data_IF_968392970722
#
_entry.id   IF_968392970722
#
_cell.length_a   1.000
_cell.length_b   1.000
_cell.length_c   1.000
_cell.angle_alpha   90.00
_cell.angle_beta   90.00
_cell.angle_gamma   90.00
#
_symmetry.space_group_name_H-M   'P 1'
#
loop_
_entity.id
_entity.type
_entity.pdbx_description
1 polymer ?
#
# COMPACT_ATOMS: atom_id res chain seq x y z
N UNK A 1 4.22 -30.20 -12.53
CA UNK A 1 3.60 -29.08 -11.83
C UNK A 1 4.25 -28.04 -11.97
N UNK A 2 3.29 -27.13 -12.84
CA UNK A 2 3.85 -25.69 -12.84
C UNK A 2 4.38 -24.86 -11.23
N UNK A 3 5.03 -24.29 -11.01
CA UNK A 3 5.71 -23.63 -10.19
C UNK A 3 4.61 -22.69 -9.86
N UNK A 4 4.47 -22.55 -8.40
CA UNK A 4 2.76 -21.26 -7.97
C UNK A 4 3.65 -19.97 -7.99
N UNK A 5 3.11 -19.03 -8.83
CA UNK A 5 3.86 -17.94 -9.06
C UNK A 5 3.77 -17.43 -7.15
N UNK A 6 4.65 -16.48 -6.68
CA UNK A 6 3.90 -16.86 -5.56
C UNK A 6 5.01 -14.90 -5.19
N UNK A 7 4.60 -13.80 -4.34
CA UNK A 7 5.06 -13.00 -4.03
C UNK A 7 6.40 -13.04 -2.97
N UNK A 8 7.22 -12.57 -2.87
CA UNK A 8 8.08 -12.59 -1.84
C UNK A 8 7.71 -12.02 -0.94
N UNK A 9 8.36 -12.05 0.18
CA UNK A 9 8.08 -11.36 1.48
C UNK A 9 9.21 -10.54 2.20
N UNK A 10 8.79 -9.08 2.30
CA UNK A 10 9.98 -7.66 2.75
C UNK A 10 9.56 -7.76 3.48
N UNK A 11 10.38 -6.67 4.08
CA UNK A 11 9.90 -5.90 5.29
C UNK A 11 9.54 -4.40 4.72
N UNK A 12 8.67 -3.56 5.67
CA UNK A 12 8.02 -2.18 4.83
C UNK A 12 7.68 -1.51 6.28
N UNK A 13 9.06 -0.89 6.56
CA UNK A 13 9.25 -0.36 8.24
C UNK A 13 9.36 -1.61 9.19
N UNK A 14 8.37 -1.27 10.72
CA UNK A 14 8.32 -2.84 11.29
C UNK A 14 7.67 -3.82 10.66
N UNK A 15 6.61 -3.69 9.74
CA UNK A 15 6.07 -5.02 9.06
C UNK A 15 6.64 -5.51 8.26
N UNK A 16 6.25 -7.26 8.31
CA UNK A 16 6.88 -8.41 7.11
C UNK A 16 5.19 -8.15 6.25
N UNK A 17 5.52 -8.01 4.82
CA UNK A 17 4.23 -7.99 4.31
C UNK A 17 4.97 -8.73 2.85
N UNK A 18 3.97 -8.73 2.07
CA UNK A 18 4.53 -9.54 0.34
C UNK A 18 4.93 -8.18 -0.30
N UNK A 19 5.53 -8.43 -1.02
CA UNK A 19 5.93 -7.45 -1.96
C UNK A 19 5.54 -6.72 -3.00
N UNK A 20 3.99 -7.70 -3.10
CA UNK A 20 3.00 -7.54 -4.04
C UNK A 20 1.75 -6.90 -2.83
N UNK A 21 0.92 -6.06 -2.83
CA UNK A 21 0.15 -5.33 -2.24
C UNK A 21 -0.91 -5.22 -3.47
N UNK A 22 -2.32 -6.15 -2.70
CA UNK A 22 -3.36 -5.95 -3.55
C UNK A 22 -4.14 -4.55 -3.20
N UNK A 23 -4.43 -3.95 -3.94
CA UNK A 23 -5.15 -2.98 -4.33
C UNK A 23 -6.74 -2.85 -4.45
N UNK A 24 -7.59 -2.63 -3.28
CA UNK A 24 -8.53 -3.00 -3.63
C UNK A 24 -9.91 -2.76 -4.00
N UNK A 25 -9.49 -1.30 -4.12
CA UNK A 25 -10.37 0.13 -5.06
C UNK A 25 -11.18 -0.99 -6.32
N UNK A 26 -10.36 -2.18 -6.85
CA UNK A 26 -11.34 -2.58 -8.34
C UNK A 26 -12.04 -3.55 -7.73
N UNK A 27 -12.59 -4.51 -6.76
CA UNK A 27 -13.18 -5.06 -6.28
C UNK A 27 -14.25 -5.08 -5.57
N UNK A 28 -14.83 -3.41 -5.49
CA UNK A 28 -15.76 -2.61 -4.80
C UNK A 28 -17.35 -2.93 -5.64
N UNK A 29 -16.68 -3.16 -6.54
CA UNK A 29 -18.19 -3.63 -7.56
C UNK A 29 -18.77 -5.06 -7.45
N UNK A 30 -17.80 -6.15 -6.88
CA UNK A 30 -18.32 -7.48 -6.87
C UNK A 30 -18.92 -7.80 -5.59
N UNK A 31 -19.75 -8.39 -5.63
CA UNK A 31 -20.65 -8.83 -4.22
C UNK A 31 -19.20 -9.28 -2.85
N UNK A 32 -19.65 -9.30 -1.99
CA UNK A 32 -18.47 -9.36 -0.86
C UNK A 32 -17.90 -10.93 -0.94
N UNK A 33 -18.61 -11.56 -1.29
CA UNK A 33 -17.97 -13.31 -1.13
C UNK A 33 -17.25 -13.29 -1.89
N UNK A 34 -17.66 -12.87 -3.26
CA UNK A 34 -16.71 -13.18 -4.43
C UNK A 34 -15.20 -12.28 -4.00
N UNK A 35 -15.10 -11.00 -4.03
CA UNK A 35 -14.22 -10.04 -3.69
C UNK A 35 -13.34 -10.83 -2.57
N UNK A 36 -14.37 -11.45 -1.50
CA UNK A 36 -13.79 -12.10 -0.26
C UNK A 36 -12.88 -13.29 -0.76
N UNK A 37 -13.26 -13.91 -1.97
CA UNK A 37 -12.26 -15.54 -2.37
C UNK A 37 -11.72 -15.06 -3.38
N UNK A 38 -11.18 -13.43 -3.64
CA UNK A 38 -10.35 -13.37 -4.37
C UNK A 38 -9.31 -13.03 -3.16
N UNK A 39 -9.52 -12.28 -2.54
CA UNK A 39 -8.71 -11.65 -1.83
C UNK A 39 -7.72 -13.10 -0.81
N UNK A 40 -8.43 -14.33 -0.18
CA UNK A 40 -8.47 -15.14 0.15
C UNK A 40 -7.41 -16.07 -0.40
N UNK A 41 -7.29 -15.82 -1.76
CA UNK A 41 -6.43 -16.98 -2.83
C UNK A 41 -5.77 -16.21 -2.96
N UNK A 42 -5.22 -14.95 -3.37
CA UNK A 42 -4.30 -13.95 -3.04
C UNK A 42 -3.40 -14.39 -2.17
N UNK A 43 -3.82 -14.34 -0.70
CA UNK A 43 -3.01 -14.66 -0.06
C UNK A 43 -2.51 -16.44 0.07
N UNK A 44 -3.47 -17.40 0.11
CA UNK A 44 -3.58 -18.42 0.10
C UNK A 44 -2.39 -19.01 -1.14
N UNK A 45 -2.50 -19.00 -2.27
CA UNK A 45 -2.02 -19.33 -3.37
C UNK A 45 -0.78 -18.97 -3.75
N UNK A 46 -1.08 -17.37 -3.91
CA UNK A 46 -0.09 -16.46 -4.00
C UNK A 46 0.79 -15.43 -3.30
N UNK A 47 0.77 -15.72 -2.06
CA UNK A 47 1.39 -15.39 -1.24
C UNK A 47 1.32 -13.94 -0.72
N UNK A 48 0.44 -13.19 -1.41
CA UNK A 48 -0.09 -12.00 -1.72
C UNK A 48 -1.08 -11.84 -0.56
N UNK A 49 -0.83 -11.49 0.76
CA UNK A 49 -1.08 -11.34 2.25
C UNK A 49 -1.25 -10.02 2.79
N UNK A 50 -0.66 -8.81 1.82
CA UNK A 50 -0.62 -7.41 2.22
C UNK A 50 -1.93 -6.78 1.39
N UNK A 51 -2.77 -6.15 2.04
CA UNK A 51 -4.05 -5.91 0.97
C UNK A 51 -4.43 -4.31 1.58
N UNK A 52 -4.41 -3.01 0.71
CA UNK A 52 -4.59 -1.89 0.82
C UNK A 52 -5.91 -1.20 0.80
N UNK A 53 -6.66 -1.09 1.56
CA UNK A 53 -7.83 -0.75 1.14
C UNK A 53 -8.11 0.86 1.82
N UNK A 54 -9.50 1.76 1.72
CA UNK A 54 -9.22 2.86 2.35
C UNK A 54 -11.37 3.08 2.58
N UNK A 55 -11.55 3.39 3.25
CA UNK A 55 -13.03 4.67 4.00
C UNK A 55 -13.54 5.14 2.54
N UNK A 56 -13.32 5.43 1.51
CA UNK A 56 -13.70 5.95 0.32
C UNK A 56 -13.80 4.64 -0.83
N UNK A 57 -12.72 3.58 -0.81
CA UNK A 57 -12.84 2.67 -1.97
C UNK A 57 -14.03 1.89 -2.06
N UNK A 58 -15.02 1.78 -0.70
CA UNK A 58 -16.22 0.81 -0.90
C UNK A 58 -16.20 -0.44 -1.05
N UNK A 59 -14.82 -1.06 -0.54
CA UNK A 59 -14.11 -2.16 -0.32
C UNK A 59 -14.17 -2.87 0.68
N UNK A 60 -14.61 -2.15 2.20
CA UNK A 60 -14.85 -3.02 3.08
C UNK A 60 -15.14 -4.17 3.76
N UNK A 61 -16.73 -4.53 2.38
CA UNK A 61 -17.50 -5.56 2.89
C UNK A 61 -16.34 -6.54 2.32
N UNK A 62 -15.51 -6.55 0.94
CA UNK A 62 -14.77 -7.67 0.43
C UNK A 62 -14.03 -7.58 1.58
N UNK A 63 -12.95 -6.89 2.08
CA UNK A 63 -11.71 -7.22 2.43
C UNK A 63 -12.65 -8.08 4.17
N UNK A 64 -13.19 -7.44 4.19
CA UNK A 64 -14.05 -8.08 5.88
C UNK A 64 -14.47 -9.52 5.38
N UNK A 65 -15.28 -9.42 4.60
CA UNK A 65 -15.29 -10.97 3.92
C UNK A 65 -13.81 -12.16 3.51
N UNK A 66 -12.95 -11.26 3.37
CA UNK A 66 -11.66 -11.95 2.98
C UNK A 66 -10.52 -12.14 4.16
N UNK A 67 -11.03 -11.86 5.00
CA UNK A 67 -10.72 -11.65 6.50
C UNK A 67 -11.59 -12.93 7.18
N UNK A 68 -12.33 -13.07 7.13
CA UNK A 68 -13.09 -14.63 7.80
C UNK A 68 -12.73 -15.62 6.73
N UNK A 69 -12.09 -15.65 5.97
CA UNK A 69 -11.54 -16.92 5.72
C UNK A 69 -10.46 -17.56 5.66
N UNK A 70 -9.34 -15.98 6.33
CA UNK A 70 -7.82 -16.50 6.82
C UNK A 70 -8.11 -16.51 7.95
N UNK A 71 -6.58 -16.93 9.07
CA UNK A 71 -6.54 -16.44 10.21
C UNK A 71 -6.07 -14.60 10.36
N UNK A 72 -6.58 -13.87 11.26
CA UNK A 72 -6.27 -12.55 11.14
C UNK A 72 -4.89 -12.07 10.95
N UNK A 73 -4.27 -12.78 11.78
CA UNK A 73 -3.03 -12.53 12.15
C UNK A 73 -1.45 -12.90 10.44
N UNK A 74 -2.28 -13.47 9.75
CA UNK A 74 -1.46 -13.95 8.38
C UNK A 74 -1.25 -12.74 7.30
N UNK A 75 -2.76 -11.78 7.83
CA UNK A 75 -2.87 -11.09 7.03
C UNK A 75 -2.08 -9.32 7.27
N UNK A 76 -1.92 -8.87 6.51
CA UNK A 76 -1.61 -7.33 6.79
C UNK A 76 -2.33 -6.49 5.94
N UNK A 77 -3.36 -5.66 6.58
CA UNK A 77 -4.18 -4.53 5.93
C UNK A 77 -3.20 -3.28 6.52
N UNK A 78 -3.40 -2.19 5.32
CA UNK A 78 -3.55 -1.07 5.42
C UNK A 78 -4.94 -0.98 4.99
N UNK A 79 -5.09 0.20 5.94
CA UNK A 79 -6.68 1.66 5.62
C UNK A 79 -6.14 2.62 5.44
N UNK A 80 -6.68 3.72 5.60
CA UNK A 80 -6.21 5.66 5.55
C UNK A 80 -7.45 6.25 6.35
N UNK A 81 -6.66 7.02 6.75
CA UNK A 81 -7.91 8.61 7.62
C UNK A 81 -7.65 9.65 6.63
N UNK A 82 -8.83 10.16 6.04
CA UNK A 82 -8.73 11.69 5.49
C UNK A 82 -8.77 12.82 6.49
N UNK A 83 -8.65 12.29 8.15
CA UNK A 83 -9.11 13.25 9.00
C UNK A 83 -8.11 14.17 9.15
N UNK A 84 -8.12 15.51 9.42
CA UNK A 84 -7.54 16.38 9.85
C UNK A 84 -7.96 16.75 11.79
N UNK A 85 -8.66 16.80 12.18
CA UNK A 85 -8.82 16.92 13.65
C UNK A 85 -8.76 15.29 14.32
N UNK A 86 -8.54 15.66 15.58
CA UNK A 86 -9.10 14.48 16.37
C UNK A 86 -9.52 13.50 15.95
N UNK A 87 -10.59 13.91 16.13
CA UNK A 87 -12.61 13.68 16.33
C UNK A 87 -12.55 12.35 14.82
N UNK A 88 -12.05 13.33 13.93
CA UNK A 88 -12.55 12.77 12.42
C UNK A 88 -11.69 11.80 12.82
N UNK A 89 -10.46 11.30 12.81
CA UNK A 89 -9.40 10.51 13.00
C UNK A 89 -9.96 9.16 13.61
N UNK A 90 -10.40 9.62 14.85
CA UNK A 90 -10.91 8.24 15.50
C UNK A 90 -12.23 7.72 14.94
N UNK A 91 -13.14 8.67 14.29
CA UNK A 91 -14.20 8.08 13.76
C UNK A 91 -13.68 7.37 12.60
N UNK A 92 -13.24 7.93 11.67
CA UNK A 92 -12.54 6.96 10.19
C UNK A 92 -11.85 5.61 10.84
N UNK A 93 -10.94 5.57 11.96
CA UNK A 93 -10.64 4.38 12.48
C UNK A 93 -11.36 3.30 13.52
N UNK A 94 -11.91 3.72 13.99
CA UNK A 94 -13.20 2.74 14.70
C UNK A 94 -14.69 2.70 13.30
N UNK A 95 -14.86 3.70 12.44
CA UNK A 95 -15.69 3.19 11.62
C UNK A 95 -14.57 1.74 10.74
N UNK A 96 -13.22 2.25 10.25
CA UNK A 96 -12.85 1.41 9.68
C UNK A 96 -12.77 -0.15 9.96
N UNK A 97 -12.36 -0.27 11.51
CA UNK A 97 -12.36 -1.54 12.56
C UNK A 97 -13.61 -2.29 12.30
N UNK A 98 -14.75 -1.38 12.39
CA UNK A 98 -16.13 -1.74 12.59
C UNK A 98 -16.44 -2.52 11.41
N UNK A 99 -16.17 -1.79 9.83
CA UNK A 99 -16.80 -2.18 8.92
C UNK A 99 -15.59 -3.41 8.44
N UNK A 100 -14.46 -3.63 8.46
CA UNK A 100 -13.70 -4.67 8.49
C UNK A 100 -14.12 -6.09 9.24
N UNK A 101 -14.88 -5.70 10.36
CA UNK A 101 -14.78 -6.82 11.22
C UNK A 101 -13.40 -7.58 12.28
N UNK A 102 -12.43 -6.28 12.67
CA UNK A 102 -11.11 -6.93 13.23
C UNK A 102 -10.81 -5.46 14.24
N UNK A 103 -10.28 -6.23 15.26
CA UNK A 103 -9.80 -5.68 16.31
C UNK A 103 -8.43 -4.98 15.78
N UNK A 104 -7.95 -4.64 15.14
CA UNK A 104 -6.99 -4.18 14.70
C UNK A 104 -6.28 -3.78 12.82
N UNK A 105 -5.82 -2.65 13.04
CA UNK A 105 -4.98 -2.53 11.44
C UNK A 105 -3.84 -3.25 11.71
N UNK A 106 -3.00 -3.06 10.29
CA UNK A 106 -1.54 -3.54 10.58
C UNK A 106 -0.97 -1.92 10.01
N UNK A 107 -1.76 -1.55 8.95
CA UNK A 107 -1.14 -0.39 8.70
C UNK A 107 -2.10 0.76 8.38
N UNK A 108 -1.97 1.74 9.34
CA UNK A 108 -2.90 3.45 9.09
C UNK A 108 -2.01 4.62 8.76
N UNK A 109 -2.88 4.85 7.65
CA UNK A 109 -2.27 6.27 6.66
C UNK A 109 -2.72 6.97 7.12
N UNK A 110 -2.05 8.52 7.24
CA UNK A 110 -2.70 9.95 7.34
C UNK A 110 -2.92 9.85 5.33
N UNK A 111 -4.02 10.25 4.47
CA UNK A 111 -4.31 10.20 3.54
C UNK A 111 -4.36 11.33 2.94
N UNK A 112 -3.84 11.52 1.26
CA UNK A 112 -3.92 12.30 0.83
C UNK A 112 -3.26 13.50 1.29
N UNK A 113 -1.99 13.75 1.88
CA UNK A 113 -1.35 14.89 2.59
C UNK A 113 -1.16 15.64 1.78
N UNK A 114 -1.39 16.49 1.18
CA UNK A 114 -0.71 18.15 0.35
C UNK A 114 0.17 18.60 1.12
N UNK A 115 0.93 19.53 0.28
CA UNK A 115 1.72 20.74 0.44
C UNK A 115 1.40 21.27 1.82
N UNK A 116 0.29 21.88 1.83
CA UNK A 116 -0.18 22.95 2.91
C UNK A 116 -1.09 22.00 4.27
N UNK A 117 -1.18 20.87 3.93
CA UNK A 117 -2.11 20.25 4.68
C UNK A 117 -1.59 19.27 6.34
N UNK A 118 -0.32 18.96 5.52
CA UNK A 118 0.33 18.20 6.23
C UNK A 118 0.72 18.35 8.15
N UNK A 119 0.67 19.72 8.35
CA UNK A 119 0.60 20.41 10.32
C UNK A 119 -0.89 20.39 10.42
N UNK A 120 -1.77 20.46 9.48
CA UNK A 120 -3.35 20.31 10.01
C UNK A 120 -3.42 18.99 10.13
N UNK A 121 -2.88 17.93 9.89
CA UNK A 121 -2.96 16.60 10.05
C UNK A 121 -2.18 15.87 11.18
N UNK A 122 -1.05 17.23 11.95
CA UNK A 122 -0.77 16.66 12.82
C UNK A 122 -1.49 16.30 14.63
N UNK A 123 -2.88 16.55 14.33
CA UNK A 123 -3.59 16.14 15.21
C UNK A 123 -4.07 14.67 15.24
N UNK A 124 -4.43 14.39 13.84
CA UNK A 124 -5.10 12.70 13.24
C UNK A 124 -3.67 11.96 13.80
N UNK A 125 -2.34 12.29 13.15
CA UNK A 125 -0.48 11.29 13.62
C UNK A 125 -1.12 11.33 15.47
N UNK A 126 -1.12 11.89 15.95
CA UNK A 126 -1.19 11.93 17.42
C UNK A 126 -2.29 10.85 17.79
N UNK A 127 -3.86 10.69 17.26
CA UNK A 127 -4.92 9.90 17.27
C UNK A 127 -4.19 8.16 16.85
N UNK A 128 -3.05 7.95 15.56
CA UNK A 128 -2.98 6.58 15.26
C UNK A 128 -1.89 6.53 15.92
N UNK A 129 -0.77 7.39 16.81
CA UNK A 129 0.28 7.21 17.24
C UNK A 129 -0.36 6.42 18.83
N UNK A 130 -1.07 7.17 19.28
CA UNK A 130 -2.16 6.79 20.37
C UNK A 130 -2.56 5.51 19.95
N UNK A 131 -3.18 5.31 19.07
CA UNK A 131 -4.38 3.72 18.80
C UNK A 131 -3.05 3.15 18.58
N UNK A 132 -1.49 2.88 18.12
CA UNK A 132 -0.76 2.09 17.91
C UNK A 132 -0.16 1.49 19.29
N UNK A 133 -0.25 2.42 20.54
CA UNK A 133 0.10 1.92 21.85
C UNK A 133 -0.60 1.35 22.48
N UNK A 134 -2.25 1.56 22.11
CA UNK A 134 -3.49 0.66 22.16
C UNK A 134 -3.62 -0.51 21.78
N UNK A 135 -2.73 -0.71 20.42
CA UNK A 135 -2.39 -2.16 19.74
C UNK A 135 -3.79 -2.30 18.79
N UNK A 136 -4.56 -1.31 18.84
CA UNK A 136 -5.40 -1.02 17.12
C UNK A 136 -4.74 -0.69 15.96
N UNK A 137 -3.63 0.06 15.75
CA UNK A 137 -2.85 0.09 15.05
C UNK A 137 -1.34 -0.62 15.19
N UNK A 138 -0.71 -0.98 14.13
CA UNK A 138 0.83 -1.45 14.20
C UNK A 138 1.57 -0.71 13.89
N UNK A 139 1.29 0.06 12.67
CA UNK A 139 2.55 0.97 11.89
C UNK A 139 1.61 1.92 11.65
N UNK A 140 2.11 3.20 11.47
CA UNK A 140 1.62 4.25 11.36
C UNK A 140 2.50 5.14 10.15
N UNK A 141 1.73 5.30 9.21
CA UNK A 141 2.08 6.22 7.97
C UNK A 141 1.41 7.19 7.19
N UNK A 142 1.85 7.75 5.96
CA UNK A 142 1.30 8.69 5.21
C UNK A 142 1.26 8.05 3.56
N UNK A 143 0.07 9.07 3.40
CA UNK A 143 0.00 8.64 1.75
C UNK A 143 -0.31 9.83 1.20
N UNK A 144 0.78 9.97 0.61
CA UNK A 144 0.82 11.42 -0.15
C UNK A 144 1.10 11.62 -2.04
N UNK A 145 0.74 12.96 -3.15
CA UNK A 145 1.21 12.84 -4.67
C UNK A 145 2.66 13.79 -4.18
N UNK A 146 2.85 13.70 -3.52
CA UNK A 146 3.39 15.14 -3.48
C UNK A 146 4.95 14.89 -2.92
N UNK A 147 5.74 15.47 -3.81
CA UNK A 147 7.60 15.12 -2.99
C UNK A 147 7.85 15.33 -2.28
N UNK A 148 7.41 16.83 -2.07
CA UNK A 148 7.90 17.70 -0.73
C UNK A 148 7.25 16.62 0.61
N UNK A 149 6.33 16.44 0.41
CA UNK A 149 5.34 15.91 1.66
C UNK A 149 5.88 14.43 2.06
N UNK A 150 6.74 13.52 0.87
CA UNK A 150 7.25 12.62 0.74
C UNK A 150 8.52 13.02 1.62
N UNK A 151 9.63 14.01 1.27
CA UNK A 151 10.66 14.30 2.00
C UNK A 151 10.28 14.48 3.14
N UNK A 152 9.25 15.55 3.91
CA UNK A 152 8.82 15.87 4.96
C UNK A 152 8.24 14.25 5.95
N UNK A 153 7.66 13.91 5.33
CA UNK A 153 7.47 12.58 6.33
C UNK A 153 8.66 11.50 6.55
N UNK A 154 9.50 11.67 5.63
CA UNK A 154 11.08 11.19 5.85
C UNK A 154 11.50 11.47 7.13
N UNK A 155 11.30 12.76 7.55
CA UNK A 155 11.89 12.85 8.49
C UNK A 155 11.19 13.50 9.61
N UNK A 156 9.76 13.29 9.63
CA UNK A 156 8.95 12.84 10.24
C UNK A 156 9.14 11.75 11.75
N UNK A 157 8.72 12.52 12.79
CA UNK A 157 9.31 10.82 14.12
C UNK A 157 7.66 10.97 13.79
N UNK A 158 7.23 9.57 14.54
CA UNK A 158 6.12 8.49 14.43
C UNK A 158 5.18 8.45 12.94
N UNK A 159 6.33 8.77 11.68
CA UNK A 159 5.93 7.89 10.15
C UNK A 159 6.35 7.24 10.11
N UNK A 160 6.44 5.94 10.09
CA UNK A 160 6.99 4.78 9.58
C UNK A 160 7.29 4.43 8.71
N UNK A 161 6.19 4.25 7.69
CA UNK A 161 5.68 3.90 6.21
C UNK A 161 5.39 5.28 5.66
N UNK A 162 5.96 5.39 4.09
CA UNK A 162 5.55 6.49 3.46
C UNK A 162 5.02 5.76 2.17
N UNK A 163 3.78 6.21 1.58
CA UNK A 163 3.47 6.01 0.01
C UNK A 163 3.26 7.10 -0.72
N UNK A 164 3.28 7.08 -2.19
CA UNK A 164 3.36 7.71 -3.21
C UNK A 164 3.40 6.59 -3.99
N UNK A 165 2.83 7.87 -5.20
CA UNK A 165 2.71 7.66 -6.89
C UNK A 165 4.27 7.55 -7.42
N UNK A 166 4.63 6.23 -8.04
CA UNK A 166 5.76 6.29 -8.50
C UNK A 166 5.93 5.61 -10.27
N UNK A 167 5.61 5.96 -11.11
CA UNK A 167 5.80 5.49 -12.50
C UNK A 167 6.64 6.46 -13.27
N UNK A 168 6.76 5.53 -14.40
CA UNK A 168 7.56 6.11 -15.73
C UNK A 168 7.38 7.51 -16.16
N UNK A 169 6.39 7.44 -16.30
CA UNK A 169 5.62 8.91 -17.04
C UNK A 169 5.48 9.80 -15.96
N UNK A 170 5.97 9.60 -14.59
CA UNK A 170 5.48 10.37 -13.45
C UNK A 170 3.73 10.59 -13.28
N UNK A 171 3.25 10.34 -14.01
CA UNK A 171 1.76 10.68 -13.65
C UNK A 171 1.22 10.38 -12.25
N UNK A 172 0.17 11.25 -12.11
CA UNK A 172 -0.17 11.32 -10.65
C UNK A 172 0.75 11.74 -9.62
N UNK A 173 1.89 12.11 -9.89
CA UNK A 173 2.36 13.51 -9.04
C UNK A 173 1.71 14.65 -9.35
N UNK A 174 1.34 15.05 -8.21
CA UNK A 174 0.95 16.10 -8.57
C UNK A 174 1.58 17.69 -7.94
N UNK A 175 2.37 17.55 -7.20
CA UNK A 175 3.43 18.72 -6.48
C UNK A 175 4.83 18.09 -6.28
N UNK A 176 5.41 18.65 -7.31
CA UNK A 176 7.49 17.86 -7.70
C UNK A 176 7.06 17.44 -9.44
N UNK A 177 8.16 16.82 -9.35
CA UNK A 177 8.94 16.15 -10.59
C UNK A 177 8.77 14.60 -10.32
N UNK A 178 9.18 14.27 -11.27
CA UNK A 178 9.44 12.10 -11.05
C UNK A 178 11.34 12.52 -10.80
N UNK A 179 12.15 12.98 -10.72
CA UNK A 179 13.50 13.07 -10.45
C UNK A 179 12.99 13.58 -8.93
N UNK A 180 12.21 14.36 -8.40
CA UNK A 180 12.20 14.96 -7.06
C UNK A 180 11.71 14.24 -6.35
N UNK A 181 10.22 13.24 -6.31
CA UNK A 181 9.32 12.24 -6.04
C UNK A 181 10.58 11.15 -5.83
N UNK A 182 11.34 10.29 -6.75
CA UNK A 182 12.79 9.32 -6.21
C UNK A 182 13.32 9.98 -5.53
N UNK A 183 13.80 11.05 -5.33
CA UNK A 183 15.09 11.52 -4.37
C UNK A 183 14.24 11.76 -3.01
N UNK A 184 12.77 12.22 -2.88
CA UNK A 184 12.31 11.92 -1.85
C UNK A 184 12.04 10.77 -1.16
N UNK A 185 11.73 9.79 -2.44
CA UNK A 185 11.40 8.23 -1.70
C UNK A 185 12.62 7.46 -0.99
N UNK A 186 13.95 7.62 -2.15
CA UNK A 186 15.16 7.33 -1.56
C UNK A 186 15.77 8.25 -0.15
N UNK A 187 15.44 9.45 0.43
CA UNK A 187 15.46 9.39 1.61
C UNK A 187 14.91 9.00 2.43
N UNK A 188 13.55 8.60 2.54
CA UNK A 188 12.35 7.81 2.96
C UNK A 188 13.59 6.91 3.53
N UNK A 189 13.89 5.90 2.34
CA UNK A 189 14.30 4.47 2.58
C UNK A 189 15.78 4.39 3.45
N UNK A 190 16.45 5.84 2.98
CA UNK A 190 17.48 5.89 3.63
C UNK A 190 17.46 6.10 5.50
N UNK A 191 16.10 7.09 5.81
CA UNK A 191 15.82 7.25 7.05
C UNK A 191 15.57 6.15 7.37
N UNK A 192 15.38 4.96 7.46
CA UNK A 192 14.81 3.62 7.87
C UNK A 192 13.08 3.23 7.33
N UNK A 193 12.20 4.57 6.86
CA UNK A 193 11.15 4.31 6.62
C UNK A 193 10.66 2.98 5.93
N UNK A 194 9.93 2.54 6.06
CA UNK A 194 8.93 1.60 4.82
C UNK A 194 8.62 2.42 4.00
N UNK A 195 9.06 1.95 2.42
CA UNK A 195 8.33 2.62 1.18
C UNK A 195 7.69 1.58 0.26
N UNK A 196 6.16 1.82 0.03
CA UNK A 196 5.87 1.56 -0.88
C UNK A 196 4.97 2.55 -1.59
N UNK A 197 5.29 2.07 -2.73
CA UNK A 197 4.39 2.89 -4.48
C UNK A 197 3.40 2.28 -4.40
N UNK A 198 2.55 3.68 -5.00
CA UNK A 198 1.37 3.07 -5.79
C UNK A 198 1.20 3.66 -7.19
N UNK A 199 0.22 3.44 -8.02
CA UNK A 199 -0.07 3.84 -9.49
C UNK A 199 1.25 3.27 -10.57
N UNK A 200 1.90 2.47 -10.28
CA UNK A 200 3.10 1.98 -11.15
C UNK A 200 2.67 1.57 -12.77
N UNK A 201 0.96 1.21 -12.53
CA UNK A 201 0.71 1.00 -14.10
C UNK A 201 -0.21 2.65 -14.14
N UNK A 202 0.20 3.96 -13.46
CA UNK A 202 -0.49 5.18 -13.99
C UNK A 202 -2.06 5.31 -14.27
N UNK A 203 -2.41 4.37 -12.96
CA UNK A 203 -4.10 4.24 -13.03
C UNK A 203 -4.66 3.81 -14.27
N UNK A 204 -4.12 2.41 -15.02
CA UNK A 204 -4.56 2.11 -16.39
C UNK A 204 -4.36 2.62 -17.47
N UNK A 205 -3.83 3.85 -17.07
CA UNK A 205 -2.54 4.86 -18.53
C UNK A 205 -1.82 3.42 -19.21
N UNK A 206 -1.17 2.74 -18.32
CA UNK A 206 0.29 2.14 -19.17
C UNK A 206 0.13 0.56 -19.06
N UNK A 207 -1.60 0.31 -19.15
CA UNK A 207 -1.48 -1.19 -18.84
C UNK A 207 -1.37 -1.90 -20.40
N UNK A 208 -1.22 -0.86 -21.30
CA UNK A 208 -0.85 -1.48 -22.91
C UNK A 208 0.59 -1.91 -22.58
N UNK A 209 1.91 -1.91 -21.63
CA UNK A 209 2.89 -2.39 -21.62
C UNK A 209 3.15 -2.38 -20.28
N UNK A 210 2.35 -3.63 -19.29
CA UNK A 210 2.51 -3.92 -17.99
C UNK A 210 3.85 -4.37 -17.77
N UNK A 211 4.44 -5.19 -18.18
CA UNK A 211 5.34 -5.63 -17.93
C UNK A 211 7.08 -4.36 -18.25
N UNK A 212 6.97 -3.59 -19.13
CA UNK A 212 7.81 -2.61 -18.73
C UNK A 212 7.17 -1.14 -18.55
N UNK A 213 6.13 -1.37 -17.65
CA UNK A 213 6.11 -0.68 -16.81
C UNK A 213 6.96 -1.23 -14.88
N UNK A 214 6.24 -2.18 -14.90
CA UNK A 214 6.63 -2.67 -13.70
C UNK A 214 8.43 -2.82 -13.51
N UNK A 215 8.71 -3.40 -14.92
CA UNK A 215 9.94 -3.32 -15.17
C UNK A 215 11.12 -2.02 -14.67
N UNK A 216 10.62 -0.80 -15.30
CA UNK A 216 10.80 0.05 -14.68
C UNK A 216 11.02 1.04 -13.87
N UNK A 217 10.01 0.39 -12.52
CA UNK A 217 9.64 0.77 -11.25
C UNK A 217 10.68 -0.24 -10.38
N UNK A 218 10.98 -1.71 -10.96
CA UNK A 218 11.71 -2.62 -9.77
C UNK A 218 13.30 -2.34 -10.13
N UNK A 219 13.78 -2.01 -11.44
CA UNK A 219 14.85 -2.05 -11.84
C UNK A 219 15.42 -0.59 -11.24
N UNK A 220 14.79 0.22 -11.20
CA UNK A 220 15.10 1.66 -9.96
C UNK A 220 14.93 1.08 -8.37
N UNK A 221 14.21 0.70 -8.06
CA UNK A 221 13.87 0.18 -6.51
C UNK A 221 14.73 0.03 -5.87
N UNK A 222 15.77 -0.31 -5.71
CA UNK A 222 16.46 -0.32 -4.64
C UNK A 222 15.78 0.32 -3.33
N UNK A 223 15.19 1.28 -3.28
CA UNK A 223 14.39 1.94 -2.08
C UNK A 223 13.02 1.48 -1.87
N UNK A 224 12.83 0.74 -3.02
CA UNK A 224 11.15 0.63 -2.79
C UNK A 224 10.87 -0.67 -2.49
N UNK A 225 10.16 -0.48 -1.22
CA UNK A 225 9.71 -2.34 -0.82
C UNK A 225 8.49 -3.25 -0.88
N UNK A 226 7.83 -2.38 -1.67
CA UNK A 226 6.17 -3.18 -1.96
C UNK A 226 5.92 -1.95 -3.33
N UNK A 227 5.32 -2.74 -4.39
CA UNK A 227 4.46 -2.46 -5.32
C UNK A 227 3.04 -2.84 -5.08
N UNK A 228 1.97 -1.89 -4.82
CA UNK A 228 0.57 -1.66 -4.82
C UNK A 228 0.31 -2.31 -6.40
N UNK A 229 -0.50 -2.99 -6.59
CA UNK A 229 -1.27 -3.38 -7.26
C UNK A 229 -2.66 -2.73 -7.52
N UNK A 230 -3.64 -2.21 -7.83
CA UNK A 230 -4.76 -2.51 -8.24
C UNK A 230 -5.54 -3.86 -9.14
N UNK A 231 -6.44 -4.37 -8.64
CA UNK A 231 -6.47 -5.80 -9.32
C UNK A 231 -7.99 -6.15 -9.33
N UNK A 232 -8.63 -6.55 -9.62
CA UNK A 232 -9.98 -6.99 -10.21
C UNK A 232 -10.44 -8.34 -10.18
N UNK A 233 -9.29 -9.08 -10.49
CA UNK A 233 -9.08 -11.05 -9.96
C UNK A 233 -8.11 -11.50 -11.00
N UNK A 234 -8.02 -12.52 -10.33
CA UNK A 234 -6.73 -13.54 -9.81
C UNK A 234 -6.01 -13.60 -11.52
N UNK A 235 -6.49 -13.62 -12.46
CA UNK A 235 -5.96 -13.51 -13.66
C UNK A 235 -5.24 -12.20 -13.67
N UNK A 236 -5.26 -11.56 -13.47
CA UNK A 236 -4.55 -10.12 -13.61
C UNK A 236 -3.32 -9.99 -12.47
N UNK A 237 -4.12 -10.42 -11.66
CA UNK A 237 -2.74 -10.86 -10.18
C UNK A 237 -1.54 -11.78 -10.63
N UNK A 238 -2.02 -12.68 -10.97
CA UNK A 238 -1.21 -13.84 -11.74
C UNK A 238 -0.16 -12.71 -12.64
N UNK A 239 -0.92 -12.26 -13.97
CA UNK A 239 -0.09 -11.65 -14.98
C UNK A 239 0.80 -10.16 -14.04
N UNK A 240 0.91 -9.72 -13.58
CA UNK A 240 1.01 -9.28 -12.81
C UNK A 240 2.57 -9.76 -11.79
N UNK A 241 2.27 -10.21 -11.04
CA UNK A 241 3.16 -11.47 -10.43
C UNK A 241 4.41 -12.02 -11.04
N UNK A 242 3.60 -12.10 -12.21
CA UNK A 242 4.79 -13.00 -13.51
C UNK A 242 5.64 -11.88 -13.72
N UNK A 243 5.10 -10.50 -14.22
CA UNK A 243 6.36 -9.68 -14.54
C UNK A 243 7.06 -9.51 -13.31
N UNK A 244 6.26 -9.14 -12.10
CA UNK A 244 7.12 -8.25 -10.95
C UNK A 244 8.56 -9.75 -10.95
N UNK A 245 7.39 -11.21 -10.83
CA UNK A 245 9.14 -11.86 -10.20
C UNK A 245 10.08 -12.67 -11.36
N UNK A 246 9.47 -12.07 -12.54
CA UNK A 246 10.83 -12.26 -13.79
C UNK A 246 11.62 -11.01 -13.58
N UNK A 247 11.11 -9.83 -13.53
CA UNK A 247 12.02 -8.53 -13.18
C UNK A 247 13.06 -9.14 -11.92
N UNK A 248 12.55 -9.32 -10.90
CA UNK A 248 13.20 -9.28 -9.50
C UNK A 248 14.52 -10.44 -9.89
N UNK A 249 14.17 -11.76 -10.57
CA UNK A 249 15.14 -12.73 -11.08
C UNK A 249 16.11 -12.00 -12.18
N UNK A 250 15.92 -11.31 -12.75
CA UNK A 250 16.98 -10.63 -13.82
C UNK A 250 17.91 -9.91 -12.69
N UNK A 251 17.24 -9.10 -12.08
CA UNK A 251 18.08 -7.79 -11.00
C UNK A 251 19.23 -8.63 -10.44
N UNK A 252 18.39 -10.41 -9.46
CA UNK A 252 19.62 -10.83 -8.97
C UNK A 252 20.25 -11.92 -9.50
N UNK A 253 20.19 -12.13 -10.97
CA UNK A 253 21.29 -12.90 -11.38
C UNK A 253 22.03 -12.09 -12.17
N UNK A 254 22.09 -10.86 -12.40
CA UNK A 254 22.55 -9.82 -13.36
C UNK A 254 23.73 -9.34 -12.27
N UNK A 255 24.25 -10.13 -10.88
CA UNK A 255 24.91 -9.16 -10.09
C UNK A 255 26.41 -10.22 -10.37
#
# INVERSE_FOLDING_TARGET
MQELLRAKRVKLGPLTVSQVCFGTEHINRSVPEYGGDILADAARLHGVFFWDTDNAYGSHTQVAAGLKKQPRDQIVVCSKTYGRSREEAEYDLERTLRELDTPYLDLCLLHEVAAGTFDEKLPALEVLLRAKAEGKVRAVGLSTHSAGIVSRGADCEGIEVVCAPFNREGSRIEEGTLPEMEAALKKAHRNGKGVYVIKVLGKGELTYDIRGALEWAIERGNFIDVYNLGVANLSELRQNLAAVNDCCRRREGGR
#
